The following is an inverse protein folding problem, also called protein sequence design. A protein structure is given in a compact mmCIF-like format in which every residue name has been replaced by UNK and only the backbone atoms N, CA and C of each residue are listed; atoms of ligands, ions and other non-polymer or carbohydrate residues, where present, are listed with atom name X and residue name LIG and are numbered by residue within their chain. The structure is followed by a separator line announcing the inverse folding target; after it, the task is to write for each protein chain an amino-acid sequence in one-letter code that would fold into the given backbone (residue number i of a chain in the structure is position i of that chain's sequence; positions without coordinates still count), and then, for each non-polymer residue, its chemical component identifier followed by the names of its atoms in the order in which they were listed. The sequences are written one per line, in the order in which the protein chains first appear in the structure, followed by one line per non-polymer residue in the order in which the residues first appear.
data_IF_305800946906
#
_entry.id   IF_305800946906
#
_cell.length_a   1.000
_cell.length_b   1.000
_cell.length_c   1.000
_cell.angle_alpha   90.00
_cell.angle_beta   90.00
_cell.angle_gamma   90.00
#
_symmetry.space_group_name_H-M   'P 1'
#
loop_
_entity.id
_entity.type
_entity.pdbx_description
1 polymer ?
#
# COMPACT_ATOMS: atom_id res chain seq x y z
N UNK A 1 -12.46 8.12 -5.81
CA UNK A 1 -12.07 7.17 -6.27
C UNK A 1 -11.28 6.45 -5.12
N UNK A 2 -11.49 4.95 -5.66
CA UNK A 2 -11.42 4.25 -4.53
C UNK A 2 -9.82 3.63 -5.30
N UNK A 3 -8.73 3.22 -4.62
CA UNK A 3 -7.45 2.55 -4.83
C UNK A 3 -7.62 1.00 -4.71
N UNK A 4 -7.02 0.70 -5.77
CA UNK A 4 -7.28 -1.21 -5.66
C UNK A 4 -6.75 -2.21 -4.78
N UNK A 5 -6.78 -2.97 -4.28
CA UNK A 5 -6.73 -3.72 -3.01
C UNK A 5 -5.60 -4.35 -3.69
N UNK A 6 -5.41 -5.04 -4.79
CA UNK A 6 -3.88 -5.72 -5.51
C UNK A 6 -2.67 -5.06 -4.70
N UNK A 7 -2.81 -3.72 -4.73
CA UNK A 7 -1.45 -2.94 -4.22
C UNK A 7 -1.09 -3.46 -2.73
N UNK A 8 -1.97 -3.87 -1.70
CA UNK A 8 -2.16 -4.17 -0.64
C UNK A 8 -1.75 -5.42 -0.30
N UNK A 9 -0.79 -6.36 -1.95
CA UNK A 9 -0.50 -7.47 -1.88
C UNK A 9 1.17 -7.39 -1.68
N UNK A 10 1.66 -7.93 -0.91
CA UNK A 10 3.72 -7.53 -1.58
C UNK A 10 3.70 -9.06 -1.26
N UNK A 11 4.68 -9.59 -2.54
CA UNK A 11 5.28 -10.48 -2.36
C UNK A 11 6.36 -10.58 -1.66
N UNK A 12 6.62 -11.68 -0.56
CA UNK A 12 7.82 -11.80 0.21
C UNK A 12 7.99 -10.34 1.20
N UNK A 13 6.78 -10.47 1.17
CA UNK A 13 6.51 -9.36 2.49
C UNK A 13 4.78 -8.76 2.78
N UNK A 14 4.69 -7.41 3.55
CA UNK A 14 3.59 -7.31 4.18
C UNK A 14 3.65 -5.80 3.89
N UNK A 15 1.95 -5.81 2.79
CA UNK A 15 1.63 -4.44 2.58
C UNK A 15 0.54 -3.63 3.73
N UNK A 16 1.07 -2.79 4.88
CA UNK A 16 0.16 -2.56 5.87
C UNK A 16 -0.76 -1.37 5.14
N UNK A 17 -2.45 -0.94 5.20
CA UNK A 17 -2.88 -0.09 4.72
C UNK A 17 -3.47 0.95 6.04
N UNK A 18 -3.07 1.57 6.17
CA UNK A 18 -3.69 2.45 7.52
C UNK A 18 -4.86 3.73 6.79
N UNK A 19 -5.33 4.17 7.63
CA UNK A 19 -6.88 5.30 7.40
C UNK A 19 -7.67 4.35 6.27
N UNK A 20 -8.04 3.31 6.41
CA UNK A 20 -9.17 2.27 5.37
C UNK A 20 -10.38 1.79 6.57
N UNK A 21 -11.61 1.89 5.92
CA UNK A 21 -12.19 1.31 6.87
C UNK A 21 -12.61 0.16 6.10
N UNK A 22 -12.97 -0.11 4.69
CA UNK A 22 -13.60 -1.01 4.11
C UNK A 22 -12.79 -1.23 2.30
N UNK A 23 -12.54 0.04 2.06
CA UNK A 23 -11.59 0.43 0.82
C UNK A 23 -10.51 1.55 0.74
N UNK A 24 -9.67 1.52 0.15
CA UNK A 24 -9.00 2.36 -0.04
C UNK A 24 -9.21 4.08 -0.55
N UNK A 25 -9.44 4.71 -0.12
CA UNK A 25 -9.45 5.84 -0.52
C UNK A 25 -8.57 7.13 -0.92
N UNK A 26 -8.53 8.46 -1.08
CA UNK A 26 -7.94 9.82 -0.87
C UNK A 26 -7.68 9.44 0.50
N UNK A 27 -6.27 9.36 1.07
CA UNK A 27 -5.93 9.99 1.96
C UNK A 27 -5.18 8.84 2.66
N UNK A 28 -5.86 7.08 2.42
CA UNK A 28 -5.15 5.95 2.86
C UNK A 28 -4.12 5.71 2.38
N UNK A 29 -3.15 5.57 3.09
CA UNK A 29 -1.90 5.41 3.10
C UNK A 29 -1.11 3.87 3.46
N UNK A 30 -0.18 3.34 2.57
CA UNK A 30 0.50 1.63 3.30
C UNK A 30 2.15 1.73 3.41
N UNK A 31 1.95 0.89 4.05
CA UNK A 31 3.57 0.60 4.39
C UNK A 31 3.75 -0.66 3.79
N UNK A 32 5.00 -0.78 3.41
CA UNK A 32 5.67 -1.65 2.90
C UNK A 32 6.51 -2.11 3.61
N UNK A 33 6.88 -3.51 4.26
CA UNK A 33 7.56 -4.43 4.70
C UNK A 33 7.89 -5.51 3.65
N UNK A 34 9.23 -5.83 3.93
CA UNK A 34 9.75 -7.39 3.49
C UNK A 34 10.23 -8.34 4.48
N UNK A 35 10.20 -9.77 4.34
CA UNK A 35 9.93 -10.76 5.29
C UNK A 35 11.26 -10.81 5.27
N UNK A 36 11.98 -11.56 6.55
CA UNK A 36 13.19 -12.01 6.51
C UNK A 36 14.11 -12.46 5.56
N UNK A 37 15.20 -12.27 5.06
CA UNK A 37 16.11 -12.84 4.06
C UNK A 37 15.81 -12.08 2.68
N UNK A 38 15.06 -10.85 2.71
CA UNK A 38 14.57 -9.90 1.48
C UNK A 38 14.45 -8.40 1.98
N UNK A 39 14.69 -8.05 0.76
CA UNK A 39 14.52 -6.58 1.02
C UNK A 39 14.15 -5.25 -0.27
N UNK A 40 13.54 -4.34 0.33
CA UNK A 40 12.25 -3.56 -0.72
C UNK A 40 13.20 -3.03 -1.21
N UNK A 41 12.75 -2.60 -2.52
CA UNK A 41 13.03 -1.88 -3.56
C UNK A 41 12.13 -1.19 -4.21
N UNK A 42 12.76 0.13 -3.60
CA UNK A 42 12.01 1.59 -4.01
C UNK A 42 11.13 2.06 -2.87
N UNK A 43 10.41 2.65 -2.93
CA UNK A 43 9.22 3.62 -1.83
C UNK A 43 8.44 2.49 -0.25
N UNK A 44 9.10 2.72 1.06
CA UNK A 44 7.98 1.57 1.88
C UNK A 44 6.95 2.02 2.51
N UNK A 45 6.66 3.32 1.81
CA UNK A 45 5.32 4.02 1.83
C UNK A 45 4.49 4.74 0.36
N UNK A 46 3.16 4.13 0.42
CA UNK A 46 2.37 4.51 -0.81
C UNK A 46 1.22 5.49 -0.45
N UNK A 47 1.16 6.19 -1.09
CA UNK A 47 -0.34 7.10 -0.61
C UNK A 47 -1.61 6.82 -1.26
N UNK A 48 -2.56 6.81 -1.34
CA UNK A 48 -4.07 6.61 -2.12
C UNK A 48 -3.91 8.43 -2.53
N UNK A 49 -3.64 8.44 -3.91
CA UNK A 49 -4.41 9.88 -4.53
C UNK A 49 -5.45 10.06 -5.10
N UNK A 50 -6.33 11.52 -4.78
CA UNK A 50 -6.94 11.93 -5.34
C UNK A 50 -8.33 11.26 -6.56
N UNK A 51 -6.51 10.48 -7.21
CA UNK A 51 -6.96 10.38 -8.58
C UNK A 51 -7.44 8.51 -8.67
N UNK A 52 -6.88 7.83 -7.94
CA UNK A 52 -7.52 6.57 -7.14
C UNK A 52 -6.40 5.12 -7.88
N UNK A 53 -5.26 6.16 -7.51
CA UNK A 53 -4.13 5.67 -7.58
C UNK A 53 -3.03 5.78 -6.13
N UNK A 54 -2.20 4.33 -6.20
CA UNK A 54 -1.26 4.38 -5.37
C UNK A 54 -0.02 5.46 -6.14
N UNK A 55 0.88 5.97 -5.39
CA UNK A 55 2.02 7.12 -5.48
C UNK A 55 3.32 5.99 -5.15
#
# INVERSE_FOLDING_TARGET
RTCPKMHLSLENGQAVARAMERVPVEGTWTEFSCNPGFRLVGSARSNCTKLGRWS
#
